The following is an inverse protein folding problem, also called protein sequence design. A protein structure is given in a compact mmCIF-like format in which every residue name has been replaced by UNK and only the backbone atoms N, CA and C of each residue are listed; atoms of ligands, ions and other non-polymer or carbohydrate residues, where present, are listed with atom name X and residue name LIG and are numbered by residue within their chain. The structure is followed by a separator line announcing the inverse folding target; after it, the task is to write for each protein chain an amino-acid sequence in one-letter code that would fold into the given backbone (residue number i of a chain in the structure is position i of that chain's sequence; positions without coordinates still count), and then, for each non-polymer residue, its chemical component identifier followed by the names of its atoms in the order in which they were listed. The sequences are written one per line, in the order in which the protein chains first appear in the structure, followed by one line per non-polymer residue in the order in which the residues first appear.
data_IF_204277447597
#
_entry.id   IF_204277447597
#
_cell.length_a   1.000
_cell.length_b   1.000
_cell.length_c   1.000
_cell.angle_alpha   90.00
_cell.angle_beta   90.00
_cell.angle_gamma   90.00
#
_symmetry.space_group_name_H-M   'P 1'
#
loop_
_entity.id
_entity.type
_entity.pdbx_description
1 polymer ?
#
# COMPACT_ATOMS: atom_id res chain seq x y z
N UNK A 1 1.34 12.01 34.43
CA UNK A 1 -0.29 12.43 33.58
C UNK A 1 -0.61 11.24 32.63
N UNK A 2 -1.99 11.24 32.88
CA UNK A 2 -2.59 9.89 31.76
C UNK A 2 -3.79 10.59 30.84
N UNK A 3 -4.32 10.09 30.27
CA UNK A 3 -5.33 10.20 29.15
C UNK A 3 -6.18 9.47 28.97
N UNK A 4 -7.92 8.72 28.93
CA UNK A 4 -8.38 7.88 28.53
C UNK A 4 -9.91 8.80 27.79
N UNK A 5 -9.89 8.01 26.81
CA UNK A 5 -11.18 9.03 25.90
C UNK A 5 -12.28 7.92 25.97
N UNK A 6 -13.60 8.06 26.60
CA UNK A 6 -14.49 6.71 26.89
C UNK A 6 -15.69 7.53 25.97
N UNK A 7 -16.83 6.40 25.71
CA UNK A 7 -18.17 6.86 25.82
C UNK A 7 -18.47 8.00 26.64
N UNK A 8 -19.45 8.77 26.53
CA UNK A 8 -20.46 9.94 27.18
C UNK A 8 -21.44 8.58 28.35
N UNK A 9 -21.04 8.40 29.40
CA UNK A 9 -21.84 7.69 29.67
C UNK A 9 -21.79 7.96 31.44
N UNK A 10 -22.88 7.24 32.22
CA UNK A 10 -23.35 7.97 33.16
C UNK A 10 -22.75 6.99 34.47
N UNK A 11 -22.40 7.24 35.57
CA UNK A 11 -22.25 6.72 36.64
C UNK A 11 -22.78 7.01 38.02
N UNK A 12 -23.16 6.34 38.62
CA UNK A 12 -24.31 6.98 39.85
C UNK A 12 -25.06 7.87 39.83
N UNK A 13 -25.36 8.00 38.57
CA UNK A 13 -26.48 9.54 38.35
C UNK A 13 -25.37 10.66 37.71
N UNK A 14 -24.45 10.27 37.32
CA UNK A 14 -23.73 11.57 37.13
C UNK A 14 -23.12 11.34 35.91
N UNK A 15 -23.32 12.08 34.97
CA UNK A 15 -23.09 11.91 33.74
C UNK A 15 -21.92 12.26 33.28
N UNK A 16 -20.81 11.86 32.38
CA UNK A 16 -19.39 11.84 32.34
C UNK A 16 -19.17 12.23 30.99
N UNK A 17 -18.18 13.32 30.99
CA UNK A 17 -17.83 14.18 29.08
C UNK A 17 -16.90 12.83 28.74
N UNK A 18 -16.24 12.30 27.58
CA UNK A 18 -15.55 11.36 26.89
C UNK A 18 -14.46 11.43 27.41
N UNK A 19 -13.33 12.44 27.73
CA UNK A 19 -12.25 12.68 28.38
C UNK A 19 -12.31 12.79 29.90
N UNK A 20 -11.36 11.47 30.37
CA UNK A 20 -11.03 11.51 31.55
C UNK A 20 -9.47 11.76 31.39
N UNK A 21 -9.34 12.62 33.11
CA UNK A 21 -7.75 12.68 32.94
C UNK A 21 -7.35 12.01 34.65
N UNK A 22 -6.16 11.95 34.22
CA UNK A 22 -5.18 10.90 35.98
C UNK A 22 -4.34 12.24 35.52
N UNK A 23 -4.29 13.06 36.69
CA UNK A 23 -3.70 14.24 36.74
C UNK A 23 -3.83 14.54 38.59
N UNK A 24 -2.96 15.30 38.86
CA UNK A 24 -2.71 15.94 39.87
C UNK A 24 -4.40 16.85 40.62
N UNK A 25 -4.19 17.91 39.52
CA UNK A 25 -5.03 19.01 39.69
C UNK A 25 -5.40 19.53 37.94
N UNK A 26 -6.42 20.12 38.50
CA UNK A 26 -6.86 21.24 37.19
C UNK A 26 -6.16 22.78 37.96
N UNK A 27 -5.74 23.84 36.68
CA UNK A 27 -5.52 25.08 36.71
C UNK A 27 -6.93 25.53 36.65
N UNK A 28 -7.14 27.03 37.20
CA UNK A 28 -8.16 27.52 36.90
C UNK A 28 -8.70 27.81 35.54
N UNK A 29 -8.00 27.40 34.45
CA UNK A 29 -8.59 27.13 33.21
C UNK A 29 -9.00 25.79 32.98
N UNK A 30 -9.16 25.02 33.89
CA UNK A 30 -9.88 23.69 33.58
C UNK A 30 -7.94 22.47 33.18
N UNK A 31 -7.65 23.02 33.20
CA UNK A 31 -6.12 22.40 32.31
C UNK A 31 -5.50 21.56 33.22
N UNK A 32 -5.50 20.12 32.97
CA UNK A 32 -4.78 19.07 33.62
C UNK A 32 -3.61 19.12 34.11
N UNK A 33 -2.61 19.24 35.38
CA UNK A 33 -1.42 19.47 35.83
C UNK A 33 -1.26 17.80 36.17
N UNK A 34 0.10 17.74 35.68
CA UNK A 34 1.44 16.26 36.23
C UNK A 34 1.16 16.18 37.35
N UNK A 35 1.44 14.71 38.02
CA UNK A 35 1.15 14.31 39.21
C UNK A 35 2.49 14.63 39.79
N UNK A 36 3.28 14.94 40.66
CA UNK A 36 4.73 15.27 41.15
C UNK A 36 4.76 14.53 42.15
N UNK A 37 4.12 14.05 42.90
CA UNK A 37 3.98 13.90 44.64
C UNK A 37 4.88 12.43 43.85
N UNK A 38 5.76 12.38 44.38
CA UNK A 38 6.65 10.86 44.93
C UNK A 38 6.19 9.56 44.75
N UNK A 39 5.51 9.54 46.17
CA UNK A 39 4.76 8.54 46.76
C UNK A 39 3.80 8.09 45.63
N UNK A 40 2.85 8.73 45.13
CA UNK A 40 2.05 8.46 43.74
C UNK A 40 2.73 7.72 42.65
N UNK A 41 3.86 8.21 42.38
CA UNK A 41 5.28 7.84 41.47
C UNK A 41 5.54 6.47 41.84
N UNK A 42 5.74 6.30 42.38
CA UNK A 42 6.88 5.49 43.19
C UNK A 42 5.15 4.14 43.15
N UNK A 43 4.38 4.48 43.91
CA UNK A 43 3.30 3.53 43.59
C UNK A 43 2.82 3.02 42.02
N UNK A 44 2.93 4.01 41.21
CA UNK A 44 2.30 3.83 39.80
C UNK A 44 3.55 3.26 38.94
N UNK A 45 4.53 3.47 39.24
CA UNK A 45 6.08 2.66 38.86
C UNK A 45 5.93 0.96 39.82
N UNK A 46 5.14 0.82 40.59
CA UNK A 46 5.50 -0.58 41.49
C UNK A 46 4.33 -1.42 40.60
N UNK A 47 3.32 -0.83 40.37
CA UNK A 47 1.97 -1.36 39.80
C UNK A 47 2.41 -2.08 38.18
N UNK A 48 2.80 -0.91 37.61
CA UNK A 48 3.14 -1.23 36.14
C UNK A 48 4.36 -1.97 35.84
N UNK A 49 5.05 -2.10 37.15
CA UNK A 49 6.47 -2.55 36.85
C UNK A 49 7.44 -1.75 36.24
N UNK A 50 7.20 -0.35 35.72
CA UNK A 50 8.20 0.95 35.19
C UNK A 50 9.38 0.78 36.09
N UNK A 51 10.34 0.42 35.42
CA UNK A 51 11.83 -0.38 35.76
C UNK A 51 12.42 1.52 35.19
N UNK A 52 12.51 2.16 34.25
CA UNK A 52 13.28 3.55 33.88
C UNK A 52 13.32 4.29 35.09
N UNK A 53 14.92 4.51 35.55
CA UNK A 53 14.75 5.21 36.71
C UNK A 53 15.46 6.72 36.08
N UNK A 54 17.04 6.90 35.95
CA UNK A 54 17.32 8.12 36.00
C UNK A 54 17.71 8.00 34.03
N UNK A 55 17.90 7.22 33.46
CA UNK A 55 17.60 6.95 31.79
C UNK A 55 16.82 7.84 31.15
N UNK A 56 17.13 8.89 30.64
CA UNK A 56 16.72 9.96 29.60
C UNK A 56 15.35 9.32 28.72
N UNK A 57 14.33 9.71 28.70
CA UNK A 57 13.32 9.29 27.21
C UNK A 57 11.56 9.39 28.29
N UNK A 58 10.88 8.80 27.68
CA UNK A 58 9.55 8.44 27.72
C UNK A 58 9.19 7.06 28.38
N UNK A 59 8.68 6.67 29.57
CA UNK A 59 7.60 5.35 29.45
C UNK A 59 6.63 6.06 29.78
N UNK A 60 5.26 5.17 28.70
CA UNK A 60 4.63 5.21 28.84
C UNK A 60 3.77 3.66 29.19
N UNK A 61 2.67 3.70 30.02
CA UNK A 61 1.45 2.36 30.20
C UNK A 61 0.44 2.68 29.29
N UNK A 62 0.46 1.59 28.60
CA UNK A 62 -1.24 1.94 27.48
C UNK A 62 -2.28 0.61 28.61
N UNK A 63 -3.05 0.93 28.91
CA UNK A 63 -3.82 -0.31 30.15
C UNK A 63 -4.91 -0.42 29.18
N UNK A 64 -5.53 -1.74 29.21
CA UNK A 64 -6.60 -2.24 28.47
C UNK A 64 -6.74 -2.33 27.02
N UNK A 65 -5.53 -2.64 26.38
CA UNK A 65 -5.25 -3.33 25.17
C UNK A 65 -6.03 -4.20 24.52
N UNK A 66 -6.07 -4.13 23.21
CA UNK A 66 -6.66 -4.75 22.62
C UNK A 66 -5.94 -6.65 22.20
N UNK A 67 -6.74 -7.71 22.58
CA UNK A 67 -6.21 -8.44 23.06
C UNK A 67 -5.14 -9.20 21.74
N UNK A 68 -5.34 -8.54 20.79
CA UNK A 68 -4.65 -8.64 18.97
C UNK A 68 -2.77 -8.29 19.82
N UNK A 69 -2.75 -7.20 20.32
CA UNK A 69 -1.31 -6.67 21.06
C UNK A 69 -0.77 -7.97 21.97
N UNK A 70 -0.08 -8.64 20.60
CA UNK A 70 1.02 -10.17 21.59
C UNK A 70 2.03 -9.50 21.14
N UNK A 71 3.47 -9.75 21.99
CA UNK A 71 4.45 -9.98 22.14
C UNK A 71 5.09 -9.85 20.59
N UNK A 72 4.68 -11.03 20.14
CA UNK A 72 5.21 -12.07 18.75
C UNK A 72 4.86 -10.85 18.07
N UNK A 73 3.60 -10.18 17.76
CA UNK A 73 3.45 -9.40 16.69
C UNK A 73 3.82 -7.79 17.09
N UNK A 74 4.28 -7.65 18.29
CA UNK A 74 5.26 -6.28 18.48
C UNK A 74 6.53 -6.96 17.61
N UNK A 75 6.82 -8.11 18.10
CA UNK A 75 8.80 -8.14 17.39
C UNK A 75 8.39 -8.43 16.07
N UNK A 76 7.56 -8.93 15.15
CA UNK A 76 7.37 -8.71 13.77
C UNK A 76 7.49 -6.96 13.79
N UNK A 77 6.51 -6.34 13.67
CA UNK A 77 6.35 -4.79 13.69
C UNK A 77 7.60 -4.10 13.71
N UNK A 78 8.35 -4.58 14.76
CA UNK A 78 9.29 -4.03 14.91
C UNK A 78 10.21 -4.13 13.79
N UNK A 79 10.61 -5.43 13.47
CA UNK A 79 11.54 -5.85 12.94
C UNK A 79 11.15 -5.63 11.17
N UNK A 80 9.62 -5.11 10.88
CA UNK A 80 9.13 -4.76 9.55
C UNK A 80 9.25 -3.29 9.67
N UNK A 81 9.08 -2.25 10.22
CA UNK A 81 8.85 -1.11 10.42
C UNK A 81 10.74 -0.57 10.68
N UNK A 82 11.27 -1.08 11.33
CA UNK A 82 12.97 -0.36 12.19
C UNK A 82 13.83 -1.54 11.85
N UNK A 83 14.10 -2.38 11.27
CA UNK A 83 15.05 -2.91 10.65
C UNK A 83 16.07 -2.03 10.01
N UNK A 84 15.83 -0.85 9.56
CA UNK A 84 17.03 -0.55 8.96
C UNK A 84 18.02 0.46 9.75
N UNK A 85 16.75 1.11 11.18
CA UNK A 85 17.53 1.57 12.06
C UNK A 85 18.28 0.54 13.23
N UNK A 86 17.57 -1.11 13.08
CA UNK A 86 18.71 -1.89 14.15
C UNK A 86 19.85 -2.67 13.49
N UNK A 87 19.45 -2.68 11.88
CA UNK A 87 20.62 -2.79 11.38
C UNK A 87 21.71 -1.95 11.23
N UNK A 88 21.73 -0.69 11.40
CA UNK A 88 22.68 0.46 11.36
C UNK A 88 23.27 1.04 12.74
N UNK A 89 22.55 -0.14 13.72
CA UNK A 89 23.27 -0.21 15.01
C UNK A 89 22.11 1.19 15.78
N UNK A 90 21.76 1.67 15.37
CA UNK A 90 20.98 3.07 16.02
C UNK A 90 19.91 2.52 17.09
N UNK A 91 19.18 1.60 17.03
CA UNK A 91 17.98 1.69 17.77
C UNK A 91 18.35 -0.13 18.53
N UNK A 92 17.81 -0.46 19.26
CA UNK A 92 17.57 -1.37 19.83
C UNK A 92 16.71 -1.90 20.44
N UNK A 93 16.05 -2.92 20.46
CA UNK A 93 14.40 -3.30 21.12
C UNK A 93 14.41 -4.52 22.06
N UNK A 94 14.01 -3.89 22.90
CA UNK A 94 13.58 -5.45 23.83
C UNK A 94 12.20 -5.28 24.26
N UNK A 95 11.53 -6.77 23.25
CA UNK A 95 10.42 -6.88 23.82
C UNK A 95 10.03 -8.43 24.78
N UNK A 96 9.10 -8.10 25.61
CA UNK A 96 8.79 -9.55 26.56
C UNK A 96 7.48 -9.17 26.73
N UNK A 97 6.74 -10.90 27.06
CA UNK A 97 5.77 -10.43 27.48
C UNK A 97 4.49 -12.02 26.94
N UNK A 98 3.71 -11.91 27.96
CA UNK A 98 2.79 -13.16 27.68
C UNK A 98 3.76 -14.63 28.33
N UNK A 99 3.70 -15.69 27.15
CA UNK A 99 4.77 -16.93 27.26
C UNK A 99 6.25 -16.59 26.70
N UNK A 100 6.17 -15.25 26.05
CA UNK A 100 7.81 -14.97 25.13
C UNK A 100 8.15 -14.29 26.40
N UNK A 101 9.59 -14.95 26.48
CA UNK A 101 10.69 -14.78 27.22
C UNK A 101 10.90 -13.34 26.80
N UNK A 102 12.10 -12.50 26.80
CA UNK A 102 12.85 -11.19 26.67
C UNK A 102 13.09 -11.84 25.55
N UNK A 103 13.09 -10.61 24.65
CA UNK A 103 13.35 -10.41 22.96
C UNK A 103 14.30 -9.64 22.89
N UNK A 104 15.61 -9.63 22.43
CA UNK A 104 16.31 -8.34 22.40
C UNK A 104 16.72 -8.49 20.84
N UNK A 105 16.56 -7.31 19.79
CA UNK A 105 16.46 -7.09 18.43
C UNK A 105 17.50 -5.92 18.59
N UNK A 106 18.79 -6.13 17.92
CA UNK A 106 20.12 -5.35 17.87
C UNK A 106 20.74 -5.67 16.27
N UNK A 107 21.88 -5.15 15.83
CA UNK A 107 22.80 -5.29 14.68
C UNK A 107 23.17 -6.43 14.61
N UNK A 108 23.35 -7.32 15.92
CA UNK A 108 23.93 -8.64 15.58
C UNK A 108 22.60 -9.82 16.03
N UNK A 109 21.37 -9.18 16.82
CA UNK A 109 20.34 -11.10 16.65
C UNK A 109 18.98 -10.58 16.07
N UNK A 110 19.06 -9.28 15.08
CA UNK A 110 17.60 -9.32 14.23
C UNK A 110 17.80 -10.41 13.53
N UNK A 111 18.96 -10.56 12.87
CA UNK A 111 18.44 -11.89 12.08
C UNK A 111 17.94 -13.23 11.74
N UNK A 112 18.87 -13.56 13.56
CA UNK A 112 18.38 -15.09 14.60
C UNK A 112 17.26 -14.79 14.37
N UNK A 113 16.90 -13.83 15.35
CA UNK A 113 15.54 -13.75 15.60
C UNK A 113 14.39 -13.76 14.36
N UNK A 114 14.47 -12.48 13.84
CA UNK A 114 13.73 -13.21 12.27
C UNK A 114 13.07 -14.98 11.92
N UNK A 115 14.64 -15.25 11.76
CA UNK A 115 14.23 -16.77 11.17
C UNK A 115 12.95 -17.33 12.40
N UNK A 116 13.12 -17.16 13.64
CA UNK A 116 12.46 -18.18 14.59
C UNK A 116 10.98 -17.32 14.93
N UNK A 117 10.42 -16.29 14.12
CA UNK A 117 9.67 -15.87 14.21
C UNK A 117 8.65 -16.63 13.11
N UNK A 118 7.57 -16.60 13.22
CA UNK A 118 6.43 -17.10 12.75
C UNK A 118 5.71 -16.01 11.70
N UNK A 119 6.03 -15.72 10.48
CA UNK A 119 5.64 -14.86 9.87
C UNK A 119 4.17 -14.95 8.80
N UNK A 120 3.07 -14.29 9.64
CA UNK A 120 1.60 -15.29 9.55
C UNK A 120 0.50 -13.46 9.02
N UNK A 121 1.51 -12.55 9.44
CA UNK A 121 0.57 -11.14 8.64
C UNK A 121 0.38 -10.67 7.73
N UNK A 122 -0.63 -9.69 7.51
CA UNK A 122 -0.74 -9.71 6.16
C UNK A 122 0.40 -9.19 4.95
N UNK A 123 -0.24 -9.36 4.03
CA UNK A 123 0.96 -8.55 2.72
C UNK A 123 1.13 -7.37 2.91
N UNK A 124 0.07 -6.49 2.54
CA UNK A 124 -0.38 -5.02 3.58
C UNK A 124 0.21 -4.77 4.62
N UNK A 125 1.24 -5.01 5.68
CA UNK A 125 1.96 -4.64 6.17
C UNK A 125 2.99 -5.37 6.20
N UNK A 126 3.58 -6.01 5.19
CA UNK A 126 4.71 -6.59 5.11
C UNK A 126 5.28 -7.84 6.07
N UNK A 127 4.19 -8.28 6.89
CA UNK A 127 4.58 -9.23 7.86
C UNK A 127 4.13 -10.87 7.64
N UNK A 128 4.25 -10.70 6.59
CA UNK A 128 3.83 -12.03 5.89
C UNK A 128 5.62 -12.92 5.57
N UNK A 129 6.44 -11.89 5.71
CA UNK A 129 7.64 -12.81 5.85
C UNK A 129 8.74 -11.80 5.85
N UNK A 130 9.51 -12.67 6.71
CA UNK A 130 11.04 -11.76 6.79
C UNK A 130 11.78 -10.24 6.19
N UNK A 131 11.58 -9.15 6.79
CA UNK A 131 12.19 -8.15 6.09
C UNK A 131 13.57 -9.15 5.63
N UNK A 132 14.72 -8.81 4.64
CA UNK A 132 15.55 -9.16 3.98
C UNK A 132 16.88 -8.64 4.52
N UNK A 133 16.90 -8.91 5.73
CA UNK A 133 18.09 -8.23 7.04
C UNK A 133 19.34 -8.70 6.28
N UNK A 134 19.66 -9.43 5.88
CA UNK A 134 20.93 -9.89 5.16
C UNK A 134 21.59 -8.82 4.06
N UNK A 135 20.80 -8.60 2.47
CA UNK A 135 20.53 -7.67 2.20
C UNK A 135 20.70 -6.44 2.53
N UNK A 136 19.98 -5.76 3.68
CA UNK A 136 19.69 -4.76 4.21
C UNK A 136 21.57 -4.04 5.08
N UNK A 137 21.75 -5.22 5.86
CA UNK A 137 23.46 -5.42 6.03
C UNK A 137 24.36 -5.42 5.14
N UNK A 138 23.72 -5.69 3.79
CA UNK A 138 24.83 -5.43 2.45
C UNK A 138 24.82 -3.74 2.14
N UNK A 139 23.49 -3.27 2.45
CA UNK A 139 22.90 -2.11 1.73
C UNK A 139 23.60 -1.07 2.63
N UNK A 140 23.61 -1.21 4.10
CA UNK A 140 24.17 -0.15 4.54
C UNK A 140 25.53 -0.08 4.93
N UNK A 141 26.36 -0.84 4.66
CA UNK A 141 27.68 -1.08 4.63
C UNK A 141 28.36 -0.45 3.13
N UNK A 142 28.28 -0.34 2.49
CA UNK A 142 28.28 0.10 1.01
C UNK A 142 27.21 1.58 0.57
N UNK A 143 28.19 2.55 0.59
CA UNK A 143 28.17 4.12 0.31
C UNK A 143 27.41 3.88 -1.00
N UNK A 144 26.35 4.52 -1.40
CA UNK A 144 26.08 4.73 -3.02
C UNK A 144 26.78 5.07 -3.35
N UNK A 145 27.64 3.91 -4.77
CA UNK A 145 28.83 4.27 -5.79
C UNK A 145 28.70 5.28 -6.61
N UNK A 146 27.37 5.54 -7.08
CA UNK A 146 27.54 6.21 -7.78
C UNK A 146 25.99 7.64 -8.13
N UNK A 147 25.96 8.80 -8.85
CA UNK A 147 24.79 9.57 -8.05
C UNK A 147 24.36 10.03 -9.19
N UNK A 148 23.51 10.14 -9.73
CA UNK A 148 22.92 10.87 -10.70
C UNK A 148 23.22 12.14 -11.02
N UNK A 149 23.00 12.74 -12.14
CA UNK A 149 22.84 14.29 -12.60
C UNK A 149 21.62 14.65 -11.96
N UNK A 150 21.35 15.76 -11.28
CA UNK A 150 20.34 16.82 -10.65
C UNK A 150 18.96 16.48 -11.63
N UNK A 151 17.96 15.56 -10.97
CA UNK A 151 16.88 15.17 -11.71
C UNK A 151 15.61 16.47 -11.81
N UNK A 152 15.02 16.25 -13.23
CA UNK A 152 13.95 17.45 -12.55
C UNK A 152 13.82 18.42 -12.41
N UNK A 153 14.97 19.40 -12.58
CA UNK A 153 15.47 20.87 -12.35
C UNK A 153 14.36 21.76 -13.41
N UNK A 154 14.26 21.35 -14.73
CA UNK A 154 13.24 22.22 -15.37
C UNK A 154 11.94 21.25 -16.27
N UNK A 155 11.70 20.00 -15.71
CA UNK A 155 10.77 19.04 -16.07
C UNK A 155 10.65 18.55 -14.55
N UNK A 156 9.82 17.46 -14.55
CA UNK A 156 9.26 16.09 -13.87
C UNK A 156 10.47 15.28 -13.69
N UNK A 157 11.26 15.05 -12.58
CA UNK A 157 12.17 14.34 -12.60
C UNK A 157 12.00 12.40 -13.67
N UNK A 158 12.91 11.89 -14.05
CA UNK A 158 12.86 10.99 -15.13
C UNK A 158 14.31 10.07 -14.63
N UNK A 159 14.45 8.83 -14.85
CA UNK A 159 15.54 8.71 -15.25
C UNK A 159 15.76 7.42 -16.40
N UNK A 160 16.94 8.83 -17.66
CA UNK A 160 17.11 8.15 -18.42
C UNK A 160 18.97 7.70 -19.32
N UNK A 161 19.07 7.75 -19.73
CA UNK A 161 20.62 7.55 -19.89
C UNK A 161 21.35 8.48 -19.85
N UNK A 162 21.19 9.67 -19.70
CA UNK A 162 21.51 11.14 -19.41
C UNK A 162 21.36 11.42 -18.02
N UNK A 163 20.67 10.49 -17.45
CA UNK A 163 21.36 10.51 -15.71
C UNK A 163 22.59 10.06 -15.52
N UNK A 164 23.21 9.21 -15.72
CA UNK A 164 24.57 9.35 -15.56
C UNK A 164 25.74 9.42 -16.61
N UNK A 165 26.63 9.52 -16.61
CA UNK A 165 27.94 9.86 -17.61
C UNK A 165 28.18 7.94 -18.55
N UNK A 166 28.25 8.04 -19.92
CA UNK A 166 28.37 6.70 -20.62
C UNK A 166 28.97 5.49 -19.90
N UNK A 167 29.70 5.77 -18.81
CA UNK A 167 30.62 4.44 -18.70
C UNK A 167 30.62 4.47 -17.30
N UNK A 168 29.51 4.77 -16.22
CA UNK A 168 28.67 4.95 -15.20
C UNK A 168 27.68 4.00 -15.68
N UNK A 169 26.88 4.35 -16.52
CA UNK A 169 25.86 3.90 -16.98
C UNK A 169 26.13 2.43 -17.49
N UNK A 170 27.26 2.06 -18.41
CA UNK A 170 27.53 0.89 -19.01
C UNK A 170 27.95 0.03 -17.79
N UNK A 171 29.09 0.13 -16.91
CA UNK A 171 29.37 -0.31 -15.71
C UNK A 171 27.61 -0.68 -14.74
N UNK A 172 27.38 0.07 -14.27
CA UNK A 172 25.74 -0.63 -13.38
C UNK A 172 25.21 -1.35 -14.51
N UNK A 173 24.71 -1.32 -15.61
CA UNK A 173 23.83 -2.29 -16.37
C UNK A 173 24.95 -3.86 -16.60
N UNK A 174 26.18 -3.67 -16.50
CA UNK A 174 26.60 -5.04 -16.22
C UNK A 174 26.71 -5.39 -15.13
N UNK A 175 27.04 -4.75 -13.82
CA UNK A 175 26.82 -4.85 -12.67
C UNK A 175 25.44 -5.90 -11.47
N UNK A 176 24.40 -4.98 -12.60
CA UNK A 176 23.09 -5.01 -12.26
C UNK A 176 22.97 -6.49 -13.22
N UNK A 177 22.99 -6.34 -14.53
CA UNK A 177 23.12 -8.11 -15.01
C UNK A 177 23.62 -9.39 -14.36
N UNK A 178 24.47 -9.05 -14.19
CA UNK A 178 25.19 -10.11 -13.08
C UNK A 178 25.17 -10.85 -11.86
N UNK A 179 23.74 -9.73 -11.54
CA UNK A 179 23.50 -9.91 -10.36
C UNK A 179 24.47 -9.35 -9.33
N UNK A 180 25.26 -8.59 -8.93
CA UNK A 180 25.70 -7.71 -8.62
C UNK A 180 25.33 -6.97 -7.56
N UNK A 181 25.29 -6.01 -6.38
CA UNK A 181 24.50 -5.05 -5.43
C UNK A 181 25.06 -3.68 -6.48
N UNK A 182 24.13 -3.19 -7.10
CA UNK A 182 24.02 -1.82 -7.63
C UNK A 182 23.27 -0.95 -6.53
N UNK A 183 24.51 0.42 -6.29
CA UNK A 183 24.29 0.75 -4.98
C UNK A 183 24.04 2.58 -5.55
N UNK A 184 23.33 3.30 -6.08
CA UNK A 184 22.82 4.62 -6.61
C UNK A 184 21.94 5.65 -6.13
N UNK A 185 23.13 6.67 -6.04
CA UNK A 185 22.24 7.81 -5.19
C UNK A 185 21.71 8.44 -6.29
N UNK A 186 19.97 8.86 -6.20
CA UNK A 186 19.26 9.24 -7.34
C UNK A 186 19.22 10.96 -6.29
N UNK A 187 19.45 11.96 -7.36
CA UNK A 187 19.42 13.31 -6.89
C UNK A 187 18.08 14.08 -7.52
N UNK A 188 17.49 14.71 -6.99
CA UNK A 188 16.37 15.62 -7.76
C UNK A 188 15.47 16.73 -6.84
N UNK A 189 15.39 17.49 -8.09
CA UNK A 189 15.48 19.08 -7.71
C UNK A 189 13.77 19.10 -7.32
N UNK A 190 13.69 19.85 -6.05
CA UNK A 190 12.68 19.86 -4.92
C UNK A 190 11.79 21.91 -5.27
N UNK A 191 11.15 21.89 -5.99
CA UNK A 191 10.80 23.50 -5.85
C UNK A 191 9.58 23.30 -4.64
N UNK A 192 10.64 24.72 -4.09
CA UNK A 192 9.88 25.79 -2.67
C UNK A 192 8.46 26.12 -3.30
N UNK A 193 7.45 26.74 -2.63
CA UNK A 193 6.52 27.82 -2.95
C UNK A 193 7.21 29.34 -2.63
N UNK A 194 8.25 29.32 -1.51
CA UNK A 194 9.06 30.37 -1.31
C UNK A 194 10.39 29.88 -1.64
N UNK A 195 10.73 31.01 -1.91
CA UNK A 195 12.56 30.81 -1.68
C UNK A 195 13.02 29.65 -2.92
N UNK A 196 14.47 29.73 -3.03
CA UNK A 196 15.15 28.76 -4.07
C UNK A 196 14.33 27.54 -3.74
N UNK A 197 14.20 26.40 -4.68
CA UNK A 197 14.23 24.91 -4.25
C UNK A 197 15.42 24.60 -4.17
N UNK A 198 15.19 23.23 -3.89
CA UNK A 198 16.28 22.29 -2.73
C UNK A 198 16.05 21.24 -3.46
N UNK A 199 17.47 20.54 -3.01
CA UNK A 199 18.40 19.49 -4.00
C UNK A 199 17.89 18.46 -2.85
N UNK A 200 17.11 17.00 -3.29
CA UNK A 200 16.68 15.62 -2.32
C UNK A 200 17.32 14.91 -2.86
N UNK A 201 17.12 13.81 -2.14
CA UNK A 201 18.44 12.66 -2.43
C UNK A 201 17.47 11.61 -2.03
N UNK A 202 17.65 10.25 -2.73
CA UNK A 202 17.67 8.95 -2.21
C UNK A 202 18.11 7.91 -2.57
N UNK A 203 18.47 6.88 -1.88
CA UNK A 203 19.68 5.91 -2.25
C UNK A 203 19.19 4.47 -2.11
N UNK A 204 18.93 4.12 -3.64
CA UNK A 204 18.84 3.25 -4.05
C UNK A 204 19.64 1.86 -4.22
N UNK A 205 19.06 0.69 -3.27
CA UNK A 205 20.14 -0.14 -3.41
C UNK A 205 19.45 -1.60 -4.32
N UNK A 206 19.88 -2.04 -5.19
CA UNK A 206 19.42 -3.24 -6.37
C UNK A 206 20.21 -4.40 -6.11
N UNK A 207 19.66 -5.06 -6.28
CA UNK A 207 20.21 -6.59 -6.28
C UNK A 207 19.54 -7.33 -7.41
N UNK A 208 19.66 -8.28 -8.42
CA UNK A 208 18.79 -9.37 -9.08
C UNK A 208 19.28 -10.80 -8.75
N UNK A 209 18.16 -11.06 -8.03
CA UNK A 209 17.98 -12.99 -7.90
C UNK A 209 18.42 -13.74 -8.62
N UNK A 210 19.64 -14.56 -8.67
CA UNK A 210 19.49 -15.75 -9.98
C UNK A 210 18.85 -16.62 -10.19
N UNK A 211 17.63 -16.84 -8.83
CA UNK A 211 16.53 -17.43 -9.14
C UNK A 211 15.48 -17.61 -9.39
N UNK A 212 15.67 -16.33 -9.36
CA UNK A 212 13.89 -15.45 -10.03
C UNK A 212 12.86 -15.11 -9.05
N UNK A 213 13.18 -15.59 -8.04
CA UNK A 213 12.48 -15.52 -6.81
C UNK A 213 11.27 -14.27 -6.22
N UNK A 214 10.21 -13.82 -6.33
CA UNK A 214 9.59 -13.13 -5.62
C UNK A 214 9.73 -12.90 -4.49
N UNK A 215 10.10 -11.57 -4.50
CA UNK A 215 10.57 -10.72 -3.16
C UNK A 215 9.14 -9.23 -3.05
N UNK A 216 10.16 -8.90 -1.69
CA UNK A 216 9.28 -7.47 -1.18
C UNK A 216 10.44 -6.66 -1.39
N UNK A 217 10.31 -5.08 -2.10
CA UNK A 217 10.69 -3.88 -2.57
C UNK A 217 10.79 -3.62 -0.68
N UNK A 218 11.74 -3.13 0.17
CA UNK A 218 11.66 -1.61 1.34
C UNK A 218 11.94 -0.37 0.77
N UNK A 219 10.75 0.57 1.14
CA UNK A 219 11.31 2.10 1.03
C UNK A 219 11.25 2.33 2.26
N UNK A 220 12.14 3.25 2.64
CA UNK A 220 12.71 4.04 4.11
C UNK A 220 12.71 5.10 4.04
N UNK A 221 11.84 6.13 5.05
CA UNK A 221 12.02 7.25 5.26
C UNK A 221 12.59 7.39 7.33
N UNK A 222 13.43 7.97 6.82
CA UNK A 222 14.22 8.60 8.36
C UNK A 222 14.15 7.33 9.34
N UNK A 223 14.56 6.01 8.49
CA UNK A 223 14.86 4.79 8.80
C UNK A 223 13.33 3.85 9.65
N UNK A 224 12.29 5.04 8.91
CA UNK A 224 11.16 3.59 9.53
C UNK A 224 10.44 3.23 7.47
N UNK A 225 9.62 1.84 7.83
CA UNK A 225 9.59 1.43 6.61
C UNK A 225 7.88 1.85 6.08
N UNK A 226 8.09 2.25 4.88
CA UNK A 226 6.73 2.47 3.96
C UNK A 226 6.00 1.53 4.11
N UNK A 227 5.30 0.64 4.71
CA UNK A 227 4.82 -1.22 4.08
C UNK A 227 4.01 -0.86 2.89
N UNK A 228 3.03 0.20 2.58
CA UNK A 228 2.16 -0.12 1.38
C UNK A 228 2.78 0.04 0.11
N UNK A 229 4.54 0.59 -0.10
CA UNK A 229 5.01 0.73 -0.94
C UNK A 229 5.80 -1.00 -1.68
N UNK A 230 5.71 -0.99 -2.74
CA UNK A 230 6.33 -2.13 -3.60
C UNK A 230 6.69 -1.76 -4.86
N UNK A 231 7.67 -2.56 -5.58
CA UNK A 231 7.81 -2.47 -6.82
C UNK A 231 7.30 -3.52 -7.75
N UNK A 232 7.49 -3.13 -8.83
CA UNK A 232 7.04 -4.36 -9.97
C UNK A 232 8.48 -4.98 -10.22
N UNK A 233 9.33 -4.78 -9.97
CA UNK A 233 10.45 -5.23 -10.29
C UNK A 233 11.37 -6.48 -9.25
N UNK A 234 10.48 -6.16 -8.09
CA UNK A 234 10.19 -7.38 -7.10
C UNK A 234 9.73 -8.28 -6.93
N UNK A 235 8.43 -8.91 -7.74
CA UNK A 235 7.57 -9.74 -8.77
C UNK A 235 8.78 -10.31 -9.39
N UNK A 236 9.73 -9.72 -10.03
CA UNK A 236 10.57 -10.34 -11.55
C UNK A 236 11.98 -10.88 -10.50
N UNK A 237 11.86 -11.18 -9.38
CA UNK A 237 13.01 -11.03 -8.40
C UNK A 237 14.10 -10.00 -8.48
N UNK A 238 13.85 -8.99 -7.63
CA UNK A 238 14.69 -8.04 -7.67
C UNK A 238 14.62 -7.32 -6.40
N UNK A 239 15.67 -7.63 -5.41
CA UNK A 239 15.93 -7.30 -4.15
C UNK A 239 16.31 -5.54 -4.21
N UNK A 240 15.48 -5.21 -3.98
CA UNK A 240 15.19 -3.71 -3.51
C UNK A 240 14.84 -2.86 -2.77
N UNK A 241 16.22 -1.70 -1.59
CA UNK A 241 15.86 -1.18 -0.96
C UNK A 241 16.18 0.41 -0.83
N UNK A 242 15.05 1.15 -0.91
CA UNK A 242 15.38 2.84 -1.08
C UNK A 242 15.49 3.13 0.37
N UNK A 243 16.18 4.47 0.86
CA UNK A 243 16.57 5.04 1.64
C UNK A 243 16.21 6.39 1.20
N UNK A 244 15.71 6.81 2.40
CA UNK A 244 15.37 9.06 2.10
C UNK A 244 15.59 9.08 3.74
N UNK A 245 16.81 9.91 3.64
CA UNK A 245 17.15 9.81 5.13
C UNK A 245 17.10 11.42 5.17
N UNK A 246 17.60 12.17 6.21
CA UNK A 246 16.51 13.48 6.80
C UNK A 246 17.71 14.36 5.76
N UNK A 247 16.73 15.17 5.32
CA UNK A 247 16.73 16.36 4.03
C UNK A 247 15.34 16.55 3.58
N UNK A 248 15.55 17.37 2.44
CA UNK A 248 14.34 17.83 1.63
C UNK A 248 12.94 16.77 0.83
N UNK A 249 13.96 15.88 0.70
CA UNK A 249 13.44 14.77 0.20
C UNK A 249 12.22 14.13 1.42
N UNK A 250 12.94 13.82 2.46
CA UNK A 250 12.58 13.47 3.42
C UNK A 250 11.05 14.14 4.00
N UNK A 251 11.39 15.53 3.90
CA UNK A 251 10.53 16.24 4.57
C UNK A 251 9.19 16.94 3.52
N UNK A 252 9.42 16.39 2.14
CA UNK A 252 8.52 16.71 1.22
C UNK A 252 7.79 15.28 1.35
N UNK A 253 7.93 14.18 1.78
CA UNK A 253 7.37 12.80 2.00
C UNK A 253 6.94 12.64 3.41
N UNK A 254 7.56 13.11 3.96
CA UNK A 254 6.87 13.09 5.58
C UNK A 254 5.77 13.49 5.64
N UNK A 255 5.54 15.02 4.59
CA UNK A 255 4.35 15.80 4.60
C UNK A 255 2.88 15.26 4.02
N UNK A 256 3.66 14.03 2.90
CA UNK A 256 2.43 13.31 2.22
C UNK A 256 1.74 11.74 3.29
N UNK A 257 2.50 11.75 4.41
CA UNK A 257 2.26 10.59 5.15
C UNK A 257 1.42 10.95 6.19
N UNK A 258 0.52 10.18 6.42
CA UNK A 258 -0.64 9.96 7.68
C UNK A 258 -0.02 9.55 8.86
N UNK A 259 -1.11 9.33 9.91
CA UNK A 259 -0.25 9.45 11.02
C UNK A 259 0.47 7.65 11.55
N UNK A 260 -0.30 6.73 10.59
CA UNK A 260 0.57 5.55 10.20
C UNK A 260 1.77 5.57 9.55
N UNK A 261 2.05 5.92 9.10
CA UNK A 261 3.52 6.37 7.97
C UNK A 261 3.68 5.10 7.03
N UNK A 262 2.57 4.37 6.38
CA UNK A 262 2.46 3.70 5.76
C UNK A 262 2.29 3.71 4.43
N UNK A 263 2.34 5.21 3.70
CA UNK A 263 2.47 5.51 2.08
C UNK A 263 2.78 6.63 2.22
N UNK A 264 3.13 7.16 0.65
CA UNK A 264 3.52 8.71 0.36
C UNK A 264 2.02 9.14 -0.63
N UNK A 265 1.20 9.78 0.32
CA UNK A 265 -0.09 10.10 -0.53
C UNK A 265 -0.21 11.30 -1.24
N UNK A 266 -0.35 10.95 -2.50
CA UNK A 266 -0.50 12.18 -3.26
C UNK A 266 -1.61 12.99 -3.68
N UNK A 267 -3.05 12.40 -2.58
CA UNK A 267 -3.74 13.34 -2.42
C UNK A 267 -3.60 14.37 -1.02
N UNK A 268 -2.62 14.09 -0.50
CA UNK A 268 -1.89 14.46 0.70
C UNK A 268 -2.08 16.31 0.35
N UNK A 269 -3.04 17.53 0.91
CA UNK A 269 -2.81 18.61 1.12
C UNK A 269 -1.77 19.34 1.70
N UNK A 270 -0.79 18.57 2.59
CA UNK A 270 0.08 19.75 3.70
C UNK A 270 1.37 20.07 2.39
N UNK A 271 1.88 18.93 1.58
CA UNK A 271 2.73 19.72 0.80
C UNK A 271 2.72 21.23 0.08
N UNK A 272 1.50 21.21 0.00
CA UNK A 272 0.77 22.09 -1.07
C UNK A 272 0.88 23.75 0.43
N UNK A 273 1.11 23.61 1.09
CA UNK A 273 2.13 24.87 1.71
C UNK A 273 3.43 25.43 1.84
N UNK A 274 4.31 24.08 1.51
CA UNK A 274 5.44 24.55 1.15
C UNK A 274 6.33 24.17 -0.24
N UNK A 275 6.07 23.63 -1.17
CA UNK A 275 6.50 22.63 -2.23
C UNK A 275 5.40 23.14 -3.41
N UNK A 276 6.14 23.81 -4.79
CA UNK A 276 5.43 23.52 -5.98
C UNK A 276 5.53 22.38 -6.38
N UNK A 277 4.66 21.99 -6.99
CA UNK A 277 4.54 20.72 -8.40
C UNK A 277 5.18 19.27 -8.19
N UNK A 278 4.92 19.18 -6.76
CA UNK A 278 5.35 18.12 -6.05
C UNK A 278 4.51 16.74 -6.06
N UNK A 279 3.55 16.57 -6.47
CA UNK A 279 2.93 15.34 -6.97
C UNK A 279 3.75 14.78 -8.25
N UNK A 280 4.13 14.91 -8.41
CA UNK A 280 4.61 14.35 -9.58
C UNK A 280 6.45 13.88 -9.49
N UNK A 281 6.68 14.70 -8.37
CA UNK A 281 8.15 14.64 -7.55
C UNK A 281 8.17 13.57 -6.53
N UNK A 282 6.87 13.18 -6.01
CA UNK A 282 6.45 12.11 -5.04
C UNK A 282 6.05 10.73 -5.72
N UNK A 283 5.68 10.84 -6.83
CA UNK A 283 5.04 9.95 -8.29
C UNK A 283 6.35 9.65 -8.46
N UNK A 284 7.66 9.82 -8.69
CA UNK A 284 8.55 9.46 -8.97
C UNK A 284 9.29 9.02 -7.83
N UNK A 285 9.52 9.09 -6.48
CA UNK A 285 10.09 8.89 -5.61
C UNK A 285 9.67 7.33 -4.95
N UNK A 286 7.93 7.16 -5.71
CA UNK A 286 7.35 5.81 -5.10
C UNK A 286 7.55 4.83 -6.76
N UNK A 287 8.31 5.31 -7.86
CA UNK A 287 8.58 4.53 -8.23
C UNK A 287 10.11 4.52 -8.90
N UNK A 288 10.83 5.11 -8.16
CA UNK A 288 12.65 5.14 -8.21
C UNK A 288 13.18 3.99 -8.59
N UNK A 289 12.81 2.59 -7.93
CA UNK A 289 13.28 1.47 -7.96
C UNK A 289 12.61 0.80 -9.45
N UNK A 290 11.19 1.24 -9.72
CA UNK A 290 11.22 0.56 -11.13
C UNK A 290 11.98 1.11 -12.31
N UNK A 291 11.75 2.62 -12.02
CA UNK A 291 12.38 3.51 -13.15
C UNK A 291 13.90 3.23 -13.10
N UNK A 292 14.39 3.10 -12.45
CA UNK A 292 15.98 2.26 -12.16
C UNK A 292 16.14 1.20 -12.58
N UNK A 293 15.72 0.17 -12.33
CA UNK A 293 15.40 -1.46 -12.91
C UNK A 293 15.42 -0.68 -14.68
N UNK A 294 14.41 -0.67 -15.01
CA UNK A 294 14.20 0.34 -16.18
C UNK A 294 14.82 0.23 -17.42
N UNK A 295 15.86 1.81 -16.64
CA UNK A 295 16.97 2.40 -17.06
C UNK A 295 18.29 1.03 -17.18
N UNK A 296 18.57 0.16 -16.35
CA UNK A 296 19.46 -0.71 -16.22
C UNK A 296 19.36 -1.88 -17.15
N UNK A 297 17.96 -2.18 -17.51
CA UNK A 297 17.50 -3.31 -18.27
C UNK A 297 17.40 -2.93 -19.36
N UNK A 298 18.10 -2.76 -20.65
CA UNK A 298 17.43 -2.15 -21.66
C UNK A 298 17.06 -3.15 -22.91
N UNK A 299 15.96 -2.68 -23.25
CA UNK A 299 15.34 -3.20 -24.10
C UNK A 299 16.22 -4.27 -25.39
N UNK A 300 16.37 -5.42 -25.13
CA UNK A 300 16.85 -6.09 -26.21
C UNK A 300 17.21 -6.02 -27.74
N UNK A 301 17.79 -5.05 -28.18
CA UNK A 301 17.63 -5.18 -29.85
C UNK A 301 17.69 -5.89 -30.35
N UNK A 302 18.39 -6.83 -30.33
CA UNK A 302 18.05 -7.76 -31.06
C UNK A 302 17.53 -9.72 -30.06
N UNK A 303 16.59 -9.60 -30.83
CA UNK A 303 15.60 -10.70 -30.63
C UNK A 303 16.00 -12.42 -29.88
N UNK A 304 16.19 -12.18 -28.86
CA UNK A 304 16.64 -13.44 -28.18
C UNK A 304 15.80 -14.60 -28.65
N UNK A 305 16.28 -15.14 -29.69
CA UNK A 305 15.54 -16.92 -30.11
C UNK A 305 15.98 -17.97 -29.56
N UNK A 306 17.17 -17.85 -28.13
CA UNK A 306 17.07 -18.73 -27.46
C UNK A 306 16.33 -18.94 -26.21
N UNK A 307 15.69 -17.48 -25.98
CA UNK A 307 15.03 -17.78 -24.40
C UNK A 307 13.51 -18.42 -24.53
N UNK A 308 13.56 -18.99 -25.71
CA UNK A 308 11.92 -19.92 -26.00
C UNK A 308 12.74 -21.00 -26.50
N UNK A 309 13.65 -21.29 -27.18
CA UNK A 309 14.10 -22.51 -27.40
C UNK A 309 13.97 -23.57 -26.63
N UNK A 310 14.11 -23.59 -25.61
CA UNK A 310 13.94 -24.92 -24.12
C UNK A 310 12.18 -25.10 -24.21
N UNK A 311 11.26 -23.99 -24.36
CA UNK A 311 9.70 -24.36 -24.20
C UNK A 311 9.06 -24.76 -25.37
N UNK A 312 9.48 -24.42 -26.51
CA UNK A 312 8.93 -24.56 -28.14
C UNK A 312 10.27 -25.36 -28.44
N UNK A 313 10.44 -26.65 -28.34
CA UNK A 313 11.26 -27.64 -29.15
C UNK A 313 9.98 -28.06 -30.01
N UNK A 314 9.92 -27.93 -31.13
CA UNK A 314 8.86 -28.98 -32.09
C UNK A 314 10.46 -29.64 -32.51
N UNK A 315 10.48 -31.41 -32.71
CA UNK A 315 11.33 -31.83 -33.30
C UNK A 315 11.12 -31.08 -34.48
N UNK A 316 12.38 -30.94 -35.52
CA UNK A 316 12.32 -30.67 -36.67
C UNK A 316 11.91 -31.75 -37.61
N UNK A 317 10.81 -32.24 -38.42
CA UNK A 317 10.72 -34.11 -39.06
C UNK A 317 11.63 -33.34 -39.92
N UNK A 318 12.52 -34.18 -40.54
CA UNK A 318 13.19 -33.95 -41.68
C UNK A 318 12.11 -33.91 -43.13
N UNK A 319 11.80 -32.41 -43.06
CA UNK A 319 11.08 -32.17 -44.81
C UNK A 319 12.47 -31.10 -45.53
N UNK A 320 12.87 -31.17 -46.80
CA UNK A 320 13.64 -30.65 -47.03
C UNK A 320 13.11 -29.03 -47.05
N UNK A 321 14.35 -28.22 -46.73
CA UNK A 321 14.57 -27.29 -46.99
C UNK A 321 14.31 -26.42 -48.51
N UNK A 322 13.25 -25.78 -48.57
CA UNK A 322 13.06 -25.47 -50.01
C UNK A 322 14.05 -23.71 -49.60
N UNK A 323 15.01 -23.56 -50.54
CA UNK A 323 15.67 -22.16 -50.66
C UNK A 323 15.05 -21.06 -51.22
N UNK A 324 14.50 -20.12 -49.88
CA UNK A 324 14.11 -18.82 -50.28
C UNK A 324 15.14 -17.92 -51.10
N UNK A 325 14.51 -17.10 -51.99
CA UNK A 325 15.00 -15.77 -52.99
C UNK A 325 14.81 -14.78 -52.26
N UNK A 326 16.06 -14.42 -52.42
CA UNK A 326 15.97 -12.80 -51.60
C UNK A 326 14.41 -12.31 -52.11
N UNK A 327 13.54 -12.08 -51.19
CA UNK A 327 12.66 -10.87 -51.34
C UNK A 327 13.12 -9.37 -50.46
N UNK A 328 12.60 -8.33 -51.69
CA UNK A 328 12.45 -7.06 -51.19
C UNK A 328 12.04 -6.59 -49.69
N UNK A 329 12.50 -5.75 -49.22
CA UNK A 329 12.13 -5.22 -47.71
C UNK A 329 10.44 -4.41 -47.98
N UNK A 330 9.27 -5.27 -47.04
CA UNK A 330 8.24 -4.57 -46.81
C UNK A 330 8.14 -4.60 -45.75
N UNK A 331 8.21 -2.93 -45.38
CA UNK A 331 7.71 -2.11 -44.38
C UNK A 331 6.29 -2.77 -43.83
N UNK A 332 5.86 -3.84 -43.32
CA UNK A 332 4.79 -3.72 -42.33
C UNK A 332 5.10 -4.50 -40.83
N UNK A 333 4.52 -2.89 -41.07
CA UNK A 333 3.95 -2.56 -39.10
C UNK A 333 2.97 -3.71 -38.72
N UNK A 334 3.05 -4.35 -37.95
CA UNK A 334 2.15 -5.47 -37.16
C UNK A 334 1.51 -4.80 -36.22
N UNK A 335 0.52 -3.72 -36.67
CA UNK A 335 -0.40 -2.82 -35.64
C UNK A 335 -1.09 -3.90 -34.99
N UNK A 336 -0.97 -3.34 -33.16
CA UNK A 336 -1.82 -4.49 -32.17
C UNK A 336 -3.09 -3.49 -32.31
N UNK A 337 -3.90 -4.34 -32.57
CA UNK A 337 -5.21 -3.20 -32.77
C UNK A 337 -5.59 -2.76 -31.36
N UNK A 338 -5.77 -1.32 -31.11
CA UNK A 338 -6.01 -0.81 -30.31
C UNK A 338 -7.86 -1.42 -29.23
N UNK A 339 -7.28 -2.27 -28.36
CA UNK A 339 -8.74 -2.72 -27.82
C UNK A 339 -9.47 -1.33 -27.09
N UNK A 340 -10.65 -1.09 -27.92
CA UNK A 340 -11.42 -0.28 -27.37
C UNK A 340 -12.33 -0.35 -26.30
N UNK A 341 -12.47 0.14 -25.36
CA UNK A 341 -13.23 0.09 -24.19
C UNK A 341 -14.82 -0.11 -24.78
N UNK A 342 -15.22 -1.35 -24.78
CA UNK A 342 -16.74 -1.11 -24.89
C UNK A 342 -17.90 -0.67 -23.97
N UNK A 343 -18.23 0.27 -23.96
CA UNK A 343 -18.68 0.97 -23.07
C UNK A 343 -20.05 -0.12 -22.15
N UNK A 344 -20.28 -0.08 -20.68
CA UNK A 344 -21.02 -1.40 -20.47
C UNK A 344 -22.63 -0.54 -20.82
N UNK A 345 -23.57 -1.58 -20.61
CA UNK A 345 -24.50 -0.74 -21.30
C UNK A 345 -25.54 -0.60 -19.93
N UNK A 346 -25.25 -0.67 -19.15
CA UNK A 346 -25.88 0.17 -17.60
C UNK A 346 -24.66 1.26 -16.89
N UNK A 347 -25.27 2.17 -16.40
CA UNK A 347 -24.28 2.76 -15.53
C UNK A 347 -25.03 2.90 -14.61
N UNK A 348 -24.33 3.12 -13.10
CA UNK A 348 -25.15 3.20 -11.42
C UNK A 348 -24.61 4.96 -10.98
N UNK A 349 -26.08 5.64 -10.95
CA UNK A 349 -25.52 6.73 -10.25
C UNK A 349 -26.07 7.04 -9.09
N UNK A 350 -25.03 7.65 -7.99
CA UNK A 350 -25.53 7.48 -6.24
C UNK A 350 -26.76 8.83 -6.56
N UNK A 351 -26.94 8.59 -5.15
CA UNK A 351 -28.34 9.40 -4.43
C UNK A 351 -28.33 9.61 -3.23
N UNK A 352 -28.89 10.30 -2.49
CA UNK A 352 -29.22 10.93 -0.84
C UNK A 352 -30.09 9.99 -0.23
N UNK A 353 -29.13 8.65 0.55
CA UNK A 353 -29.53 7.93 0.95
C UNK A 353 -29.95 6.49 -0.01
N UNK A 354 -29.38 6.76 -0.93
CA UNK A 354 -29.68 5.55 -2.32
C UNK A 354 -28.83 5.82 -3.83
N UNK A 355 -28.84 4.97 -4.35
CA UNK A 355 -28.62 4.56 -5.69
C UNK A 355 -29.60 4.48 -6.88
N UNK A 356 -29.62 4.37 -7.84
CA UNK A 356 -29.85 4.16 -9.29
C UNK A 356 -28.93 3.59 -10.54
N UNK A 357 -29.75 2.53 -10.91
CA UNK A 357 -29.36 1.48 -11.93
C UNK A 357 -29.63 1.78 -13.63
N UNK A 358 -29.67 2.20 -14.77
CA UNK A 358 -30.58 2.72 -16.03
C UNK A 358 -29.32 2.57 -16.90
N UNK A 359 -30.03 2.42 -17.80
CA UNK A 359 -29.34 2.15 -19.55
C UNK A 359 -28.44 3.34 -19.53
N UNK A 360 -27.42 3.34 -20.17
CA UNK A 360 -26.03 3.71 -20.86
C UNK A 360 -26.50 4.05 -21.97
N UNK A 361 -26.92 5.31 -22.41
CA UNK A 361 -27.28 5.91 -23.66
C UNK A 361 -28.03 4.65 -24.31
N UNK A 362 -26.74 4.75 -25.89
CA UNK A 362 -27.32 3.60 -27.03
C UNK A 362 -26.21 2.77 -27.07
N UNK A 363 -25.61 2.60 -25.66
CA UNK A 363 -24.84 1.26 -26.06
C UNK A 363 -25.87 0.04 -25.89
N UNK A 364 -25.03 -0.95 -26.77
CA UNK A 364 -26.00 -2.44 -26.81
C UNK A 364 -26.39 -3.62 -25.76
N UNK A 365 -27.80 -3.37 -25.88
CA UNK A 365 -27.84 -4.29 -24.25
C UNK A 365 -27.33 -6.23 -25.28
N UNK A 366 -27.42 -6.55 -23.89
CA UNK A 366 -26.94 -7.85 -24.32
C UNK A 366 -28.17 -9.17 -24.45
N UNK A 367 -28.25 -10.35 -25.33
CA UNK A 367 -29.50 -10.68 -25.47
C UNK A 367 -30.70 -11.01 -24.20
N UNK A 368 -29.82 -11.21 -23.24
CA UNK A 368 -30.39 -11.85 -21.98
C UNK A 368 -29.80 -11.14 -20.89
N UNK A 369 -30.13 -9.59 -20.78
CA UNK A 369 -29.93 -8.87 -19.45
C UNK A 369 -30.60 -9.07 -18.41
N UNK A 370 -29.23 -9.12 -17.29
CA UNK A 370 -29.44 -9.65 -16.45
C UNK A 370 -27.83 -9.01 -15.75
N UNK A 371 -28.37 -8.26 -14.69
CA UNK A 371 -27.74 -8.19 -13.51
C UNK A 371 -27.65 -8.04 -12.12
N UNK A 372 -26.49 -8.46 -11.35
CA UNK A 372 -26.25 -9.39 -10.02
C UNK A 372 -25.68 -7.80 -9.55
N UNK A 373 -26.58 -7.58 -8.40
CA UNK A 373 -26.46 -6.35 -7.63
C UNK A 373 -26.02 -6.24 -6.12
N UNK A 374 -25.24 -6.29 -5.61
CA UNK A 374 -24.94 -6.73 -4.26
C UNK A 374 -24.38 -4.81 -3.48
N UNK A 375 -25.15 -5.15 -2.22
CA UNK A 375 -24.60 -3.90 -1.18
C UNK A 375 -24.14 -3.94 -0.20
N UNK A 376 -23.65 -3.47 0.47
CA UNK A 376 -23.47 -3.13 1.72
C UNK A 376 -23.14 -1.72 2.39
N UNK A 377 -23.01 -0.98 3.77
CA UNK A 377 -22.38 -0.07 3.82
C UNK A 377 -20.48 -0.44 4.56
N UNK A 378 -19.92 0.80 3.30
CA UNK A 378 -18.91 0.83 3.14
C UNK A 378 -18.09 0.71 4.65
N UNK A 379 -16.90 -0.18 4.84
CA UNK A 379 -16.19 -0.19 6.10
C UNK A 379 -14.93 0.19 5.95
N UNK A 380 -14.15 0.38 6.89
CA UNK A 380 -12.70 1.00 7.11
C UNK A 380 -11.49 -0.34 6.61
N UNK A 381 -11.99 -1.56 6.90
CA UNK A 381 -11.36 -2.99 7.27
C UNK A 381 -12.46 -4.18 6.70
N UNK A 382 -11.53 -4.70 5.75
CA UNK A 382 -12.40 -5.76 5.47
C UNK A 382 -13.69 -5.62 4.14
N UNK A 383 -13.92 -7.35 3.54
CA UNK A 383 -14.91 -6.82 2.26
C UNK A 383 -16.43 -6.68 3.09
N UNK A 384 -16.91 -5.25 1.75
CA UNK A 384 -18.07 -5.21 3.17
C UNK A 384 -18.92 -6.03 2.86
N UNK A 385 -19.11 -6.64 1.24
CA UNK A 385 -20.15 -6.74 0.93
C UNK A 385 -20.25 -8.87 1.90
N UNK A 386 -18.93 -9.12 2.29
CA UNK A 386 -18.88 -10.33 2.73
C UNK A 386 -19.17 -10.08 4.42
N UNK A 387 -19.07 -8.70 5.12
CA UNK A 387 -19.86 -8.59 6.65
C UNK A 387 -20.89 -7.95 6.26
N UNK A 388 -21.40 -7.79 5.56
CA UNK A 388 -22.77 -7.44 5.54
C UNK A 388 -23.76 -8.36 7.07
N UNK A 389 -24.37 -7.44 7.38
CA UNK A 389 -25.51 -8.28 8.07
C UNK A 389 -27.06 -7.58 8.09
N UNK A 390 -28.21 -8.56 8.69
CA UNK A 390 -29.39 -8.27 8.18
C UNK A 390 -29.58 -7.62 9.54
N UNK A 391 -28.47 -7.04 10.17
CA UNK A 391 -29.04 -5.73 11.40
C UNK A 391 -28.49 -4.80 10.60
N UNK A 392 -27.81 -4.84 9.32
CA UNK A 392 -27.57 -3.43 8.83
C UNK A 392 -28.35 -2.52 8.26
N UNK A 393 -29.12 -3.20 7.44
CA UNK A 393 -30.54 -3.54 6.56
C UNK A 393 -30.97 -4.84 5.83
N UNK A 394 -32.38 -4.59 5.80
CA UNK A 394 -32.86 -6.05 4.69
C UNK A 394 -33.54 -4.92 3.44
N UNK A 395 -33.68 -5.67 2.14
CA UNK A 395 -33.86 -5.48 1.59
C UNK A 395 -35.15 -6.08 0.92
N UNK A 396 -35.97 -6.82 2.04
CA UNK A 396 -37.46 -6.73 1.99
C UNK A 396 -38.47 -5.83 1.94
N UNK A 397 -39.01 -5.74 0.79
CA UNK A 397 -39.96 -5.04 0.34
C UNK A 397 -41.38 -4.62 1.27
N UNK A 398 -41.47 -5.87 2.57
CA UNK A 398 -42.34 -6.48 3.22
C UNK A 398 -42.76 -5.27 4.55
N UNK A 399 -41.25 -4.91 4.79
CA UNK A 399 -41.20 -4.21 6.72
C UNK A 399 -40.02 -3.25 6.81
N UNK A 400 -39.22 -3.46 5.64
CA UNK A 400 -37.72 -2.69 5.68
C UNK A 400 -37.51 -1.22 5.20
N UNK A 401 -36.89 -0.76 5.98
CA UNK A 401 -36.36 0.90 6.06
C UNK A 401 -36.10 1.06 4.46
N UNK A 402 -35.89 0.06 3.75
CA UNK A 402 -35.12 0.23 2.43
C UNK A 402 -36.17 -0.07 1.59
N UNK A 403 -36.35 0.79 0.47
CA UNK A 403 -37.20 0.75 -0.68
C UNK A 403 -37.01 0.62 -1.73
N UNK A 404 -37.14 -0.40 -2.57
CA UNK A 404 -36.53 -0.60 -3.95
C UNK A 404 -37.71 -0.28 -4.94
N UNK A 405 -37.38 0.48 -6.41
CA UNK A 405 -38.20 0.94 -6.92
C UNK A 405 -37.68 0.08 -8.42
N UNK A 406 -38.62 -0.32 -9.39
CA UNK A 406 -38.19 -0.79 -10.87
C UNK A 406 -38.95 -0.22 -11.64
N UNK A 407 -38.51 0.24 -12.76
CA UNK A 407 -39.31 0.21 -14.16
C UNK A 407 -38.59 -0.21 -15.24
N UNK A 408 -38.67 -1.39 -16.23
CA UNK A 408 -38.61 -1.76 -17.19
C UNK A 408 -37.51 -2.99 -16.43
N UNK A 409 -37.51 -3.54 -15.02
CA UNK A 409 -36.82 -4.44 -14.76
C UNK A 409 -37.89 -5.23 -13.56
N UNK A 410 -37.45 -6.54 -13.57
CA UNK A 410 -37.95 -7.40 -12.73
C UNK A 410 -36.69 -7.70 -11.48
N UNK A 411 -37.35 -7.27 -10.76
CA UNK A 411 -36.09 -7.92 -9.30
C UNK A 411 -36.52 -9.11 -8.80
N UNK A 412 -35.70 -9.82 -8.07
CA UNK A 412 -35.88 -10.70 -7.41
C UNK A 412 -34.57 -10.63 -6.44
N UNK A 413 -34.81 -10.73 -4.79
CA UNK A 413 -33.90 -11.07 -3.63
C UNK A 413 -33.07 -12.40 -3.76
N UNK A 414 -32.01 -12.44 -4.24
CA UNK A 414 -31.37 -13.95 -4.04
C UNK A 414 -31.15 -14.55 -2.76
N UNK A 415 -30.23 -13.32 -2.21
CA UNK A 415 -30.36 -14.08 -0.51
C UNK A 415 -29.39 -12.17 -0.02
N UNK A 416 -30.03 -11.82 1.37
CA UNK A 416 -29.53 -10.77 2.23
C UNK A 416 -29.56 -9.56 1.44
N UNK A 417 -28.34 -9.27 1.32
CA UNK A 417 -27.96 -7.95 0.32
C UNK A 417 -27.85 -8.22 -1.30
N UNK A 418 -28.20 -9.09 -1.54
CA UNK A 418 -27.54 -9.48 -3.36
C UNK A 418 -29.54 -9.22 -3.88
N UNK A 419 -28.97 -8.60 -4.72
CA UNK A 419 -30.53 -8.90 -5.50
C UNK A 419 -30.38 -8.82 -7.25
N UNK A 420 -31.09 -9.59 -7.75
CA UNK A 420 -30.76 -10.59 -9.36
C UNK A 420 -32.07 -9.08 -10.32
N UNK A 421 -31.63 -8.33 -10.89
CA UNK A 421 -32.65 -7.75 -11.95
C UNK A 421 -32.32 -8.31 -13.13
N UNK A 422 -33.38 -8.83 -13.96
CA UNK A 422 -33.71 -8.82 -15.38
C UNK A 422 -34.46 -7.97 -15.54
N UNK A 423 -33.29 -7.20 -16.57
CA UNK A 423 -34.16 -5.90 -17.78
C UNK A 423 -35.08 -7.06 -18.61
N UNK A 424 -36.30 -5.93 -18.31
CA UNK A 424 -37.52 -6.38 -19.45
C UNK A 424 -37.64 -5.72 -20.52
N UNK A 425 -37.48 -4.18 -20.63
CA UNK A 425 -37.62 -3.38 -21.43
C UNK A 425 -35.91 -2.30 -21.89
N UNK A 426 -35.98 -2.05 -23.19
CA UNK A 426 -35.07 -1.29 -23.29
C UNK A 426 -34.26 -0.06 -22.35
N UNK A 427 -35.31 1.12 -22.03
CA UNK A 427 -35.05 1.91 -21.23
C UNK A 427 -35.54 1.78 -19.73
N UNK A 428 -34.75 0.91 -18.85
CA UNK A 428 -34.59 0.81 -17.58
C UNK A 428 -34.59 1.58 -16.87
N UNK A 429 -35.18 1.10 -15.36
CA UNK A 429 -34.76 2.66 -14.01
C UNK A 429 -35.24 1.06 -12.84
N UNK A 430 -34.02 1.15 -12.32
CA UNK A 430 -33.62 0.35 -11.03
C UNK A 430 -33.45 1.57 -9.61
N UNK A 431 -34.30 1.71 -8.96
CA UNK A 431 -34.10 2.48 -7.78
C UNK A 431 -34.11 2.12 -6.05
N UNK A 432 -32.96 2.40 -5.34
CA UNK A 432 -33.04 1.53 -3.96
C UNK A 432 -32.59 3.14 -3.52
N UNK A 433 -34.13 3.31 -2.07
CA UNK A 433 -33.68 4.46 -1.17
C UNK A 433 -33.85 3.91 0.22
N UNK A 434 -33.35 4.85 0.75
CA UNK A 434 -34.02 4.17 2.62
C UNK A 434 -32.33 4.23 3.53
N UNK A 435 -31.48 3.99 2.33
CA UNK A 435 -30.17 3.67 3.68
C UNK A 435 -29.62 5.15 4.13
N UNK A 436 -29.28 4.47 5.37
CA UNK A 436 -28.76 6.02 6.21
C UNK A 436 -27.65 6.66 5.17
N UNK A 437 -27.88 7.64 5.54
CA UNK A 437 -27.28 8.89 4.76
C UNK A 437 -25.96 9.18 5.96
N UNK A 438 -25.45 8.64 7.20
CA UNK A 438 -24.46 9.30 7.73
C UNK A 438 -23.01 7.61 7.49
N UNK A 439 -23.77 6.91 6.56
CA UNK A 439 -22.90 5.66 6.02
C UNK A 439 -22.34 5.39 4.51
N UNK A 440 -21.31 5.34 4.48
CA UNK A 440 -21.22 5.77 2.97
C UNK A 440 -21.76 3.97 2.64
N UNK A 441 -21.97 3.76 0.92
CA UNK A 441 -22.61 2.79 0.97
C UNK A 441 -21.88 2.55 -0.56
N UNK A 442 -21.01 0.80 -0.54
CA UNK A 442 -20.41 -0.06 -1.15
C UNK A 442 -21.71 -0.75 -2.07
N UNK A 443 -21.45 -0.46 -3.48
CA UNK A 443 -22.30 -1.15 -4.38
C UNK A 443 -21.09 -1.53 -5.66
N UNK A 444 -21.78 -2.83 -6.14
CA UNK A 444 -21.22 -4.00 -6.69
C UNK A 444 -22.15 -4.18 -7.87
N UNK A 445 -21.82 -4.07 -8.98
CA UNK A 445 -22.81 -4.43 -9.93
C UNK A 445 -22.08 -5.44 -11.04
N UNK A 446 -22.64 -6.38 -11.15
CA UNK A 446 -21.86 -7.91 -11.94
C UNK A 446 -23.07 -7.93 -13.39
N UNK A 447 -22.34 -7.98 -14.37
CA UNK A 447 -22.75 -8.33 -15.63
C UNK A 447 -22.85 -9.63 -15.75
N UNK A 448 -24.00 -10.36 -15.48
CA UNK A 448 -24.06 -11.77 -15.49
C UNK A 448 -25.17 -12.32 -16.81
N UNK A 449 -25.34 -11.38 -17.74
CA UNK A 449 -26.06 -12.12 -18.46
C UNK A 449 -25.34 -13.49 -19.57
N UNK A 450 -24.32 -13.93 -19.48
CA UNK A 450 -23.70 -15.00 -19.71
C UNK A 450 -23.40 -16.42 -19.17
N UNK A 451 -24.08 -16.12 -17.90
CA UNK A 451 -23.93 -17.41 -16.79
C UNK A 451 -25.14 -18.40 -17.30
N UNK A 452 -25.41 -18.89 -18.06
CA UNK A 452 -26.25 -20.13 -18.81
C UNK A 452 -25.16 -21.21 -19.58
N UNK A 453 -24.09 -21.62 -18.39
CA UNK A 453 -23.60 -22.85 -18.80
C UNK A 453 -24.30 -24.04 -17.88
N UNK A 454 -24.85 -24.93 -18.63
CA UNK A 454 -25.74 -26.01 -18.12
C UNK A 454 -24.87 -27.06 -17.57
N UNK A 455 -25.57 -27.78 -15.94
CA UNK A 455 -25.31 -28.59 -15.55
C UNK A 455 -25.42 -29.70 -16.53
N UNK A 456 -24.27 -30.35 -16.71
CA UNK A 456 -24.45 -32.14 -17.09
C UNK A 456 -23.19 -32.33 -16.43
#
# INVERSE_FOLDING_TARGET
MGQAVLQIHTLDGKEYMPEGYWCATQNADGLPLPVEDESRLDSFCREWHVTRTNESGLSVVVPFVHEDLKAERVLQAVAVHFFTRIVRGELIVEVSGGNLGAVTLDHATIEAACQKMNWDGPKRTKRHVAPPITFAKSCVKTPPAEETNVLGETRLPDLDDTSFDEATIHRLRGDFAAGHLVSVRVRMWLPRRVGAGQEGQVDVYLRRLADGTRCDTYYVREGMTITKLNSRAALRGVEALAIVDSGPLAELLGDTEGPAHEDWDTSAERPDRTWKTWKGRVKFARRVVDALVELLTPATTEPDFDLLSDYFSIERTRGEQRQRQPGKESESSIGFETIVPVPKWFHINERAGGFTIGQTGDAAMPENPMLKVSVAYDIPRGDPLRNWSPIDFTLDNKNGTVRVKGRGVEGSLLHGNVVELRVTEPVFQFVVDGFDRHRDLFVRVDDVSRTTEAAE
#
